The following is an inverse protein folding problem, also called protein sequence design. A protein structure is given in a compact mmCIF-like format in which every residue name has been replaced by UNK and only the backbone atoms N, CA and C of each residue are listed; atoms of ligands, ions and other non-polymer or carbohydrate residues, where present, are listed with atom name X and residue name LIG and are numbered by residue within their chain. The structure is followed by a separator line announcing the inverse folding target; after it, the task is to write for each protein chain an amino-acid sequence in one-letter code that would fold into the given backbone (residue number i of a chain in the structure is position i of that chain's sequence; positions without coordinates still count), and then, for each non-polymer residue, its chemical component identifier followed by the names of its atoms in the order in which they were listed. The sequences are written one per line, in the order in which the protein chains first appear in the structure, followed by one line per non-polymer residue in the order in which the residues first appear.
data_IF_626204302801
#
_entry.id   IF_626204302801
#
_cell.length_a   1.000
_cell.length_b   1.000
_cell.length_c   1.000
_cell.angle_alpha   90.00
_cell.angle_beta   90.00
_cell.angle_gamma   90.00
#
_symmetry.space_group_name_H-M   'P 1'
#
loop_
_entity.id
_entity.type
_entity.pdbx_description
1 polymer ?
#
# COMPACT_ATOMS: atom_id res chain seq x y z
N UNK A 1 -30.71 -10.35 -9.08
CA UNK A 1 -30.89 -9.10 -8.23
C UNK A 1 -29.81 -8.51 -7.29
N UNK A 2 -28.58 -9.27 -7.15
CA UNK A 2 -27.23 -9.27 -6.22
C UNK A 2 -26.43 -8.36 -7.64
N UNK A 3 -26.47 -8.69 -8.54
CA UNK A 3 -25.58 -8.26 -9.56
C UNK A 3 -25.93 -6.70 -10.52
N UNK A 4 -26.94 -6.25 -9.92
CA UNK A 4 -27.67 -4.98 -10.51
C UNK A 4 -27.24 -3.59 -9.90
N UNK A 5 -26.52 -4.23 -8.79
CA UNK A 5 -25.77 -2.65 -7.86
C UNK A 5 -24.42 -2.64 -8.19
N UNK A 6 -24.04 -2.79 -9.51
CA UNK A 6 -22.93 -2.38 -10.14
C UNK A 6 -23.21 -1.09 -11.07
N UNK A 7 -23.30 -0.11 -10.45
CA UNK A 7 -23.74 1.16 -11.17
C UNK A 7 -22.46 1.45 -11.97
N UNK A 8 -22.69 1.47 -13.18
CA UNK A 8 -21.90 2.13 -13.88
C UNK A 8 -20.69 3.31 -13.27
N UNK A 9 -19.60 3.41 -13.34
CA UNK A 9 -19.02 4.65 -12.36
C UNK A 9 -18.89 5.77 -13.69
N UNK A 10 -20.48 6.39 -12.79
CA UNK A 10 -20.59 7.90 -13.30
C UNK A 10 -18.48 8.52 -13.67
N UNK A 11 -18.59 9.22 -14.70
CA UNK A 11 -17.93 9.17 -15.61
C UNK A 11 -16.23 9.53 -14.13
N UNK A 12 -15.49 8.38 -14.40
CA UNK A 12 -14.23 8.72 -13.76
C UNK A 12 -13.48 9.74 -14.24
N UNK A 13 -13.37 11.00 -13.56
CA UNK A 13 -12.93 12.02 -13.63
C UNK A 13 -11.21 11.26 -13.49
N UNK A 14 -10.55 11.60 -14.07
CA UNK A 14 -9.00 10.58 -14.03
C UNK A 14 -8.51 12.06 -12.91
N UNK A 15 -8.36 10.55 -11.60
CA UNK A 15 -7.94 11.45 -10.44
C UNK A 15 -6.18 11.80 -10.68
N UNK A 16 -6.28 13.42 -10.95
CA UNK A 16 -4.81 13.70 -10.87
C UNK A 16 -4.52 13.31 -9.39
N UNK A 17 -2.77 13.16 -9.17
CA UNK A 17 -2.60 13.18 -7.94
C UNK A 17 -2.28 14.38 -7.47
N UNK A 18 -3.41 14.73 -5.50
CA UNK A 18 -3.34 15.48 -5.24
C UNK A 18 -1.57 16.29 -4.88
N UNK A 19 -1.35 17.43 -5.45
CA UNK A 19 -0.28 17.62 -4.65
C UNK A 19 0.16 16.88 -2.85
N UNK A 20 -0.91 17.17 -2.45
CA UNK A 20 -0.59 15.67 -1.50
C UNK A 20 0.17 14.58 -1.38
N UNK A 21 -0.20 13.50 -2.21
CA UNK A 21 0.38 12.33 -2.84
C UNK A 21 1.93 12.75 -3.12
N UNK A 22 2.02 13.57 -3.74
CA UNK A 22 3.19 14.18 -4.26
C UNK A 22 4.46 14.40 -2.88
N UNK A 23 3.75 15.54 -2.05
CA UNK A 23 4.43 15.10 -0.98
C UNK A 23 4.81 14.41 -0.30
N UNK A 24 3.91 13.35 0.11
CA UNK A 24 3.74 12.31 1.15
C UNK A 24 4.74 11.45 0.61
N UNK A 25 5.00 11.04 -1.04
CA UNK A 25 5.69 9.95 -1.84
C UNK A 25 7.69 10.95 -1.46
N UNK A 26 7.70 12.26 -1.24
CA UNK A 26 8.11 12.69 -1.12
C UNK A 26 9.22 12.51 0.04
N UNK A 27 8.27 12.95 1.31
CA UNK A 27 8.94 12.68 2.92
C UNK A 27 9.23 11.24 2.80
N UNK A 28 8.38 10.13 2.25
CA UNK A 28 8.77 9.09 2.53
C UNK A 28 9.98 8.70 2.18
N UNK A 29 10.60 9.22 0.44
CA UNK A 29 11.73 8.38 -0.12
C UNK A 29 13.03 9.32 1.05
N UNK A 30 12.49 10.85 1.40
CA UNK A 30 14.01 11.25 2.14
C UNK A 30 14.13 10.20 3.84
N UNK A 31 13.13 9.96 4.20
CA UNK A 31 12.94 9.05 5.31
C UNK A 31 13.52 8.26 5.35
N UNK A 32 13.13 7.33 3.93
CA UNK A 32 13.41 5.84 3.69
C UNK A 32 14.75 5.53 3.21
N UNK A 33 15.52 6.62 2.91
CA UNK A 33 16.57 6.78 2.05
C UNK A 33 17.54 6.36 2.75
N UNK A 34 18.10 6.55 4.27
CA UNK A 34 19.07 6.41 5.06
C UNK A 34 19.10 4.90 5.25
N UNK A 35 17.86 4.07 5.58
CA UNK A 35 17.72 2.95 5.66
C UNK A 35 17.82 2.01 4.15
N UNK A 36 17.33 2.35 3.44
CA UNK A 36 18.14 1.94 1.73
C UNK A 36 19.78 1.73 1.47
N UNK A 37 20.12 3.16 2.24
CA UNK A 37 21.75 3.23 2.28
C UNK A 37 22.55 2.49 3.30
N UNK A 38 21.95 2.01 4.35
CA UNK A 38 22.71 1.82 5.37
C UNK A 38 22.42 0.15 4.83
N UNK A 39 21.41 -0.18 4.46
CA UNK A 39 21.06 -2.09 3.67
C UNK A 39 22.26 -2.27 2.40
N UNK A 40 22.07 -1.30 1.64
CA UNK A 40 22.98 -1.83 0.13
C UNK A 40 24.56 -1.41 1.14
N UNK A 41 25.02 -1.16 2.11
CA UNK A 41 26.52 -0.82 2.36
C UNK A 41 26.97 -2.03 3.82
N UNK A 42 26.05 -3.04 4.17
CA UNK A 42 26.28 -4.39 5.04
C UNK A 42 25.61 -5.22 4.96
N UNK A 43 26.85 -6.03 4.46
CA UNK A 43 26.33 -7.67 4.47
C UNK A 43 25.49 -8.41 5.67
N UNK A 44 24.68 -7.65 6.36
CA UNK A 44 23.44 -8.23 7.23
C UNK A 44 22.12 -8.55 6.53
N UNK A 45 22.07 -9.43 7.32
CA UNK A 45 21.15 -10.51 6.75
C UNK A 45 19.74 -9.87 7.90
N UNK A 46 19.27 -9.14 7.03
CA UNK A 46 17.59 -8.81 7.48
C UNK A 46 17.21 -9.94 6.78
N UNK A 47 15.59 -10.54 7.72
CA UNK A 47 14.85 -11.23 6.90
C UNK A 47 14.18 -10.83 5.49
N UNK A 48 14.68 -11.32 4.26
CA UNK A 48 14.62 -11.17 3.36
C UNK A 48 13.16 -10.39 2.86
N UNK A 49 12.18 -11.03 3.66
CA UNK A 49 10.10 -10.66 3.45
C UNK A 49 10.57 -8.42 3.37
N UNK A 50 10.81 -8.21 4.76
CA UNK A 50 10.68 -6.99 4.84
C UNK A 50 11.83 -6.48 3.83
N UNK A 51 12.44 -6.41 3.80
CA UNK A 51 13.76 -5.43 2.68
C UNK A 51 12.59 -5.70 1.58
N UNK A 52 12.33 -6.83 1.01
CA UNK A 52 11.54 -6.76 -0.52
C UNK A 52 10.08 -6.38 -0.58
N UNK A 53 9.56 -6.38 0.70
CA UNK A 53 8.40 -5.68 0.63
C UNK A 53 8.51 -4.02 0.82
N UNK A 54 9.36 -4.04 1.97
CA UNK A 54 10.04 -2.51 1.99
C UNK A 54 10.67 -1.85 0.38
N UNK A 55 11.57 -2.24 -0.10
CA UNK A 55 12.00 -1.74 -1.78
C UNK A 55 10.72 -1.70 -2.88
N UNK A 56 9.40 -2.71 -2.62
CA UNK A 56 8.86 -2.68 -3.38
C UNK A 56 7.50 -1.80 -2.93
N UNK A 57 7.44 -1.11 -1.56
CA UNK A 57 6.89 -0.10 -0.92
C UNK A 57 7.39 1.48 -1.98
N UNK A 58 8.48 1.26 -1.55
CA UNK A 58 9.75 2.21 -1.89
C UNK A 58 10.14 2.63 -3.23
N UNK A 59 9.71 1.70 -4.02
CA UNK A 59 9.58 1.58 -5.54
C UNK A 59 8.50 2.40 -6.03
N UNK A 60 6.95 1.83 -5.00
CA UNK A 60 5.74 2.88 -5.70
C UNK A 60 5.91 4.52 -5.65
N UNK A 61 6.31 4.42 -4.41
CA UNK A 61 6.12 6.66 -4.48
C UNK A 61 6.99 7.22 -5.34
N UNK A 62 8.19 6.70 -5.61
CA UNK A 62 8.65 7.36 -7.29
C UNK A 62 7.99 7.19 -8.69
N UNK A 63 7.32 6.21 -8.67
CA UNK A 63 6.49 5.95 -10.13
C UNK A 63 5.17 7.01 -9.66
N UNK A 64 4.60 6.54 -8.40
CA UNK A 64 3.62 8.04 -7.97
C UNK A 64 4.02 9.23 -8.17
N UNK A 65 5.15 10.06 -7.82
CA UNK A 65 5.52 10.79 -8.60
C UNK A 65 5.50 11.30 -9.54
N UNK A 66 6.14 10.05 -10.28
CA UNK A 66 6.42 10.57 -12.38
C UNK A 66 4.91 10.46 -12.32
N UNK A 67 3.68 9.33 -12.03
CA UNK A 67 2.37 9.83 -12.55
C UNK A 67 1.56 11.10 -11.85
N UNK A 68 1.81 11.51 -10.79
CA UNK A 68 1.59 12.94 -10.59
C UNK A 68 2.21 13.77 -11.24
N UNK A 69 3.16 14.29 -11.81
CA UNK A 69 3.82 15.06 -13.29
C UNK A 69 3.23 14.90 -13.85
N UNK A 70 3.26 13.31 -14.97
CA UNK A 70 2.68 12.93 -15.74
C UNK A 70 1.05 14.04 -15.81
N UNK A 71 0.56 13.35 -14.83
CA UNK A 71 -1.11 14.11 -15.05
C UNK A 71 -1.37 15.27 -14.71
N UNK A 72 -0.93 15.97 -13.70
CA UNK A 72 -0.62 17.83 -13.62
C UNK A 72 -0.08 18.16 -15.18
N UNK A 73 0.61 17.90 -16.33
CA UNK A 73 1.38 17.78 -17.78
C UNK A 73 0.11 17.50 -18.39
N UNK A 74 -0.98 16.47 -17.97
CA UNK A 74 -2.02 16.45 -18.93
C UNK A 74 -3.43 16.91 -18.68
N UNK A 75 -3.39 18.04 -17.77
CA UNK A 75 -4.55 18.68 -17.75
C UNK A 75 -5.51 19.05 -18.51
N UNK A 76 -4.74 19.20 -19.91
CA UNK A 76 -5.57 19.45 -21.34
C UNK A 76 -6.05 18.72 -22.31
N UNK A 77 -5.53 17.64 -22.20
CA UNK A 77 -5.55 16.24 -23.05
C UNK A 77 -6.51 15.16 -22.86
N UNK A 78 -7.47 14.94 -23.13
CA UNK A 78 -8.16 13.74 -23.26
C UNK A 78 -8.77 13.07 -21.90
N UNK A 79 -9.79 13.11 -21.16
CA UNK A 79 -10.36 12.74 -20.30
C UNK A 79 -11.19 11.26 -20.35
N UNK A 80 -10.09 10.28 -20.30
CA UNK A 80 -10.52 8.74 -20.78
C UNK A 80 -9.61 7.28 -20.84
N UNK A 81 -8.02 8.36 -21.17
CA UNK A 81 -7.50 6.92 -21.06
C UNK A 81 -6.39 6.40 -19.96
N UNK A 82 -6.94 5.78 -19.06
CA UNK A 82 -6.14 5.25 -18.31
C UNK A 82 -4.62 5.10 -18.39
N UNK A 83 -4.03 5.28 -18.66
CA UNK A 83 -2.72 5.24 -18.78
C UNK A 83 -2.01 4.04 -18.38
N UNK A 84 -0.94 3.16 -18.87
CA UNK A 84 -0.76 1.93 -18.74
C UNK A 84 0.17 1.97 -17.36
N UNK A 85 1.10 2.73 -16.79
CA UNK A 85 1.49 3.72 -15.70
C UNK A 85 0.72 3.59 -14.84
N UNK A 86 -0.20 4.27 -14.85
CA UNK A 86 -0.98 4.45 -13.77
C UNK A 86 -2.03 2.98 -12.87
N UNK A 87 -2.28 2.20 -13.99
CA UNK A 87 -2.98 1.00 -13.97
C UNK A 87 -1.46 0.03 -13.39
N UNK A 88 -0.29 0.01 -13.41
CA UNK A 88 0.62 -0.40 -12.94
C UNK A 88 1.29 -0.18 -11.72
N UNK A 89 1.12 1.34 -11.36
CA UNK A 89 1.27 2.23 -10.51
C UNK A 89 -0.25 1.74 -9.07
N UNK A 90 -1.44 1.81 -9.26
CA UNK A 90 -2.50 0.92 -9.07
C UNK A 90 -2.27 -0.30 -8.23
N UNK A 91 -1.35 -1.41 -9.05
CA UNK A 91 -1.35 -2.65 -8.36
C UNK A 91 -0.41 -3.16 -8.15
N UNK A 92 0.51 -2.21 -8.06
CA UNK A 92 2.15 -2.36 -7.03
C UNK A 92 1.35 -1.31 -5.63
N UNK A 93 1.01 -0.69 -5.58
CA UNK A 93 0.60 0.56 -4.53
C UNK A 93 -0.44 -0.99 -3.53
N UNK A 94 -1.86 -1.70 -4.40
CA UNK A 94 -2.22 -2.23 -3.66
C UNK A 94 -1.92 -3.55 -2.64
N UNK A 95 -1.08 -3.84 -3.72
CA UNK A 95 -0.19 -4.99 -3.51
C UNK A 95 0.71 -4.91 -2.32
N UNK A 96 1.67 -4.10 -2.22
CA UNK A 96 2.76 -3.31 -1.64
C UNK A 96 2.27 -3.21 0.22
N UNK A 97 0.74 -2.09 0.02
CA UNK A 97 0.08 -1.83 1.04
C UNK A 97 -0.19 -2.97 1.56
N UNK A 98 -1.17 -3.94 1.18
CA UNK A 98 -1.64 -4.91 1.76
C UNK A 98 -0.21 -5.84 2.42
N UNK A 99 0.57 -5.87 1.52
CA UNK A 99 1.59 -7.16 1.96
C UNK A 99 2.47 -6.16 2.91
N UNK A 100 3.01 -5.09 3.51
CA UNK A 100 3.30 -4.52 4.56
C UNK A 100 2.73 -4.46 5.26
N UNK A 101 1.33 -4.19 5.60
CA UNK A 101 0.39 -3.91 6.51
C UNK A 101 0.55 -5.27 7.25
N UNK A 102 0.88 -6.40 6.54
CA UNK A 102 0.64 -7.49 6.69
C UNK A 102 2.10 -8.38 7.55
N UNK A 103 3.24 -7.91 6.73
CA UNK A 103 4.30 -8.10 7.40
C UNK A 103 4.26 -7.36 8.71
N UNK A 104 3.82 -6.03 8.97
CA UNK A 104 4.06 -5.09 10.14
C UNK A 104 3.84 -5.92 11.46
N UNK A 105 2.11 -6.03 11.38
CA UNK A 105 1.12 -7.16 12.15
C UNK A 105 1.89 -8.23 12.35
N UNK A 106 2.28 -9.15 11.49
CA UNK A 106 2.90 -10.85 11.72
C UNK A 106 4.21 -9.95 12.62
N UNK A 107 5.31 -8.91 12.25
CA UNK A 107 6.46 -8.67 13.06
C UNK A 107 6.25 -8.70 14.51
N UNK A 108 5.19 -7.18 14.80
CA UNK A 108 5.17 -7.10 16.09
C UNK A 108 4.48 -8.25 17.09
N UNK A 109 3.57 -8.92 16.16
CA UNK A 109 2.58 -9.87 17.15
C UNK A 109 3.51 -11.29 17.39
N UNK A 110 3.96 -11.73 16.47
CA UNK A 110 4.72 -13.05 16.24
C UNK A 110 6.29 -12.53 16.61
N UNK A 111 6.99 -11.69 16.15
CA UNK A 111 8.20 -11.55 16.73
C UNK A 111 8.76 -10.77 17.94
N UNK A 112 7.20 -10.14 18.82
CA UNK A 112 7.39 -9.26 19.42
C UNK A 112 8.09 -8.00 19.77
N UNK A 113 7.64 -7.95 18.18
CA UNK A 113 8.45 -6.55 17.83
C UNK A 113 10.15 -6.10 18.07
N UNK A 114 10.88 -7.48 18.20
CA UNK A 114 11.98 -7.23 18.04
C UNK A 114 12.92 -7.09 19.17
N UNK A 115 13.31 -7.40 20.52
CA UNK A 115 14.04 -6.61 20.96
C UNK A 115 15.01 -5.90 20.88
N UNK A 116 14.78 -4.84 20.55
CA UNK A 116 15.90 -3.61 19.96
C UNK A 116 17.28 -3.33 21.36
N UNK A 117 18.42 -4.25 20.75
CA UNK A 117 19.76 -4.17 21.61
C UNK A 117 20.61 -3.15 20.87
N UNK A 118 20.19 -1.64 20.24
CA UNK A 118 20.74 -0.95 20.03
C UNK A 118 19.71 0.17 19.74
N UNK A 119 19.85 1.55 19.42
CA UNK A 119 19.55 2.67 19.01
C UNK A 119 19.53 2.71 17.81
N UNK A 120 20.11 2.08 16.71
CA UNK A 120 20.32 2.18 15.42
C UNK A 120 19.03 0.81 15.23
N UNK A 121 18.64 -0.17 16.38
CA UNK A 121 17.45 -1.46 15.67
C UNK A 121 16.66 -0.93 16.10
N UNK A 122 16.16 0.13 16.94
CA UNK A 122 14.91 0.94 17.57
C UNK A 122 14.72 1.70 16.31
N UNK A 123 15.69 2.49 15.89
CA UNK A 123 15.43 3.11 14.77
C UNK A 123 14.66 2.08 13.41
N UNK A 124 15.74 1.21 12.91
CA UNK A 124 15.33 0.74 12.16
C UNK A 124 13.73 0.18 12.08
N UNK A 125 13.30 -0.52 12.97
CA UNK A 125 12.61 -1.27 13.39
C UNK A 125 11.13 -0.22 13.11
N UNK A 126 10.97 1.09 14.11
CA UNK A 126 10.36 2.22 13.82
C UNK A 126 10.17 2.71 12.12
N UNK A 127 11.14 2.69 11.69
CA UNK A 127 11.27 2.95 10.12
C UNK A 127 10.20 2.11 8.98
N UNK A 128 11.49 1.03 9.37
CA UNK A 128 10.43 -0.15 8.29
C UNK A 128 9.13 -0.68 8.46
N UNK A 129 8.80 -0.37 9.91
CA UNK A 129 7.20 -0.84 10.24
C UNK A 129 6.16 0.33 10.65
N UNK A 130 6.54 1.16 11.35
CA UNK A 130 5.99 2.20 11.65
C UNK A 130 5.46 3.35 10.76
N UNK A 131 6.65 3.84 10.17
CA UNK A 131 6.22 5.05 9.50
C UNK A 131 5.95 4.30 8.12
N UNK A 132 5.92 3.21 7.78
CA UNK A 132 6.14 2.65 6.47
C UNK A 132 4.05 2.39 6.79
N UNK A 133 3.36 2.34 7.53
CA UNK A 133 1.81 1.68 7.93
C UNK A 133 1.53 3.74 7.73
N UNK A 134 2.27 4.51 8.23
CA UNK A 134 2.19 5.76 8.74
C UNK A 134 1.55 6.38 7.11
N UNK A 135 1.93 6.23 5.95
CA UNK A 135 2.42 6.07 4.77
C UNK A 135 1.35 5.62 4.25
N UNK A 136 1.44 4.74 4.40
CA UNK A 136 0.04 3.65 3.61
C UNK A 136 -1.12 4.52 4.31
N UNK A 137 -1.20 4.37 5.52
CA UNK A 137 -2.23 5.11 5.89
C UNK A 137 -2.59 6.75 5.44
N UNK A 138 -1.78 7.58 5.19
CA UNK A 138 -1.83 8.80 4.62
C UNK A 138 -2.43 8.37 2.94
N UNK A 139 -1.93 7.66 2.28
CA UNK A 139 -1.94 7.13 1.05
C UNK A 139 -3.52 7.03 0.86
N UNK A 140 -3.63 6.15 1.31
CA UNK A 140 -5.21 5.32 1.32
C UNK A 140 -6.32 6.55 2.19
N UNK A 141 -5.83 7.34 3.02
CA UNK A 141 -6.67 8.70 3.41
C UNK A 141 -6.58 9.80 2.61
N UNK A 142 -6.08 10.46 1.98
CA UNK A 142 -5.85 11.65 1.56
C UNK A 142 -5.09 11.88 0.18
N UNK A 143 -5.02 10.39 -0.38
CA UNK A 143 -4.77 10.22 -1.90
C UNK A 143 -6.26 9.51 -2.33
N UNK A 144 -6.18 9.52 -3.55
CA UNK A 144 -7.29 9.49 -4.54
C UNK A 144 -7.03 7.83 -5.06
N UNK A 145 -6.46 7.07 -4.28
CA UNK A 145 -6.27 5.49 -4.78
C UNK A 145 -7.65 4.70 -4.47
N UNK A 146 -7.73 4.01 -6.03
CA UNK A 146 -9.13 3.49 -5.91
C UNK A 146 -8.30 1.65 -5.55
N UNK A 147 -9.66 0.76 -4.87
CA UNK A 147 -9.00 -0.33 -4.63
C UNK A 147 -10.18 -1.13 -4.94
N UNK A 148 -10.07 -1.38 -6.15
CA UNK A 148 -11.35 -2.50 -6.83
C UNK A 148 -10.90 -4.12 -6.57
N UNK A 149 -12.10 -4.44 -6.41
CA UNK A 149 -11.83 -5.82 -5.72
C UNK A 149 -10.80 -6.65 -6.27
N UNK A 150 -11.02 -6.89 -7.73
CA UNK A 150 -10.21 -7.82 -8.76
C UNK A 150 -8.55 -7.68 -8.06
N UNK A 151 -8.45 -6.56 -7.62
CA UNK A 151 -6.95 -6.44 -7.25
C UNK A 151 -6.10 -7.33 -5.84
N UNK A 152 -7.49 -7.66 -5.51
CA UNK A 152 -6.90 -8.63 -4.10
C UNK A 152 -6.51 -9.91 -4.54
N UNK A 153 -6.33 -10.15 -5.85
CA UNK A 153 -5.37 -11.75 -6.52
C UNK A 153 -4.10 -10.72 -6.10
N UNK A 154 -3.61 -9.57 -6.80
CA UNK A 154 -2.36 -9.10 -6.55
C UNK A 154 -1.59 -9.40 -4.94
N UNK A 155 -2.13 -9.07 -3.95
CA UNK A 155 -1.44 -9.60 -2.33
C UNK A 155 -1.22 -11.05 -2.40
N UNK A 156 -2.44 -11.96 -3.03
CA UNK A 156 -2.10 -13.11 -2.66
C UNK A 156 -1.68 -13.61 -3.70
N UNK A 157 -1.21 -13.51 -4.92
CA UNK A 157 -0.16 -14.31 -5.88
C UNK A 157 1.29 -13.56 -5.34
N UNK A 158 1.68 -12.75 -4.27
CA UNK A 158 2.34 -12.11 -3.98
C UNK A 158 2.64 -12.83 -2.82
N UNK A 159 2.20 -13.21 -2.05
CA UNK A 159 2.07 -14.33 -0.94
C UNK A 159 2.54 -15.33 -1.22
N UNK A 160 1.66 -16.06 -2.25
CA UNK A 160 2.27 -17.26 -3.40
C UNK A 160 3.84 -17.14 -3.29
N UNK A 161 4.02 -16.28 -4.45
CA UNK A 161 5.65 -16.51 -4.72
C UNK A 161 6.82 -16.06 -3.41
N UNK A 162 6.09 -15.47 -2.52
CA UNK A 162 7.25 -15.06 -1.19
C UNK A 162 7.03 -16.62 -0.25
N UNK A 163 5.96 -17.38 -0.35
CA UNK A 163 6.12 -18.83 -0.12
C UNK A 163 6.92 -19.86 -0.73
N UNK A 164 6.48 -19.81 -1.88
CA UNK A 164 7.73 -20.22 -2.83
C UNK A 164 9.15 -20.05 -2.94
N UNK A 165 9.49 -18.69 -3.05
CA UNK A 165 11.15 -18.65 -3.01
C UNK A 165 11.47 -18.52 -1.26
N UNK A 166 10.55 -18.98 -0.28
CA UNK A 166 10.91 -19.32 0.83
C UNK A 166 10.92 -20.85 0.83
N UNK A 167 10.87 -21.70 0.54
CA UNK A 167 10.67 -23.22 0.27
C UNK A 167 11.76 -23.40 -1.04
N UNK A 168 11.72 -22.97 -1.59
CA UNK A 168 12.86 -22.82 -3.26
C UNK A 168 14.36 -22.34 -1.80
N UNK A 169 14.58 -20.98 -1.32
CA UNK A 169 15.50 -20.88 -0.34
C UNK A 169 16.20 -21.69 0.90
N UNK A 170 15.31 -22.25 1.15
CA UNK A 170 15.48 -23.40 2.50
C UNK A 170 16.03 -24.68 1.94
N UNK A 171 15.72 -25.49 0.84
CA UNK A 171 15.41 -26.67 0.22
C UNK A 171 17.01 -26.43 -0.45
N UNK A 172 17.39 -25.31 -1.00
CA UNK A 172 18.49 -25.26 -1.92
C UNK A 172 19.78 -25.01 -1.13
N UNK A 173 19.50 -23.97 -0.16
CA UNK A 173 20.77 -23.44 0.47
C UNK A 173 20.84 -23.85 2.05
N UNK A 174 20.06 -25.30 2.48
CA UNK A 174 20.49 -26.34 3.34
C UNK A 174 20.13 -25.44 4.84
N UNK A 175 19.83 -24.37 5.12
CA UNK A 175 20.06 -23.44 6.43
C UNK A 175 18.59 -22.93 6.59
N UNK A 176 18.22 -23.65 7.10
CA UNK A 176 16.78 -23.54 8.38
C UNK A 176 17.00 -22.86 9.72
N UNK A 177 18.54 -23.21 9.84
CA UNK A 177 18.80 -22.37 10.87
C UNK A 177 18.73 -21.16 11.26
N UNK A 178 19.19 -20.28 9.92
CA UNK A 178 19.23 -19.05 10.11
C UNK A 178 18.30 -18.12 9.84
N UNK A 179 17.10 -18.65 9.87
CA UNK A 179 15.45 -18.38 9.99
C UNK A 179 14.33 -18.05 11.05
N UNK A 180 14.88 -19.32 11.86
CA UNK A 180 14.62 -20.08 13.16
C UNK A 180 13.49 -20.78 13.33
N UNK A 181 12.36 -21.17 14.12
CA UNK A 181 11.43 -22.06 13.87
C UNK A 181 10.27 -21.76 13.21
N UNK A 182 9.88 -20.44 12.33
CA UNK A 182 8.92 -20.05 11.70
C UNK A 182 9.28 -20.15 10.17
N UNK A 183 10.12 -20.45 9.81
CA UNK A 183 10.41 -21.38 8.44
C UNK A 183 10.65 -22.76 8.38
N UNK A 184 10.62 -23.32 9.12
CA UNK A 184 10.17 -25.29 10.05
C UNK A 184 9.67 -25.37 9.33
N UNK A 185 9.58 -25.74 7.97
CA UNK A 185 8.31 -25.98 6.81
C UNK A 185 7.50 -27.61 7.39
N UNK A 186 8.13 -28.16 8.66
CA UNK A 186 7.63 -29.66 9.08
C UNK A 186 7.06 -29.46 10.19
N UNK A 187 7.23 -27.77 10.81
CA UNK A 187 5.80 -27.65 12.18
C UNK A 187 5.06 -27.30 11.10
N UNK A 188 4.03 -27.66 12.25
CA UNK A 188 2.47 -27.04 12.36
C UNK A 188 2.42 -25.57 12.46
N UNK A 189 3.13 -24.74 13.55
CA UNK A 189 3.39 -23.61 13.45
C UNK A 189 3.62 -22.66 12.59
N UNK A 190 4.37 -23.24 12.04
CA UNK A 190 4.86 -22.73 10.69
C UNK A 190 3.64 -22.50 9.46
N UNK A 191 2.97 -23.90 8.90
CA UNK A 191 2.04 -23.67 8.40
C UNK A 191 0.65 -23.21 8.99
N UNK A 192 0.49 -22.92 10.26
CA UNK A 192 -0.76 -21.67 10.25
C UNK A 192 -0.20 -20.68 10.68
N UNK A 193 1.53 -20.22 10.61
CA UNK A 193 1.47 -18.72 10.39
C UNK A 193 1.07 -18.72 8.96
N UNK A 194 1.48 -19.41 7.91
CA UNK A 194 1.58 -18.94 6.53
C UNK A 194 -0.56 -18.91 6.28
N UNK A 195 -0.89 -19.84 6.82
CA UNK A 195 -2.18 -19.55 6.91
C UNK A 195 -2.81 -18.53 7.23
N UNK A 196 -2.21 -18.13 8.36
CA UNK A 196 -2.77 -16.86 9.34
C UNK A 196 -2.29 -15.42 8.29
N UNK A 197 -1.01 -15.71 7.84
CA UNK A 197 -0.58 -14.43 6.54
C UNK A 197 -1.13 -14.27 5.56
N UNK A 198 -2.06 -15.31 4.98
CA UNK A 198 -2.46 -15.25 3.37
C UNK A 198 -4.02 -14.57 4.02
N UNK A 199 -5.07 -14.82 5.17
CA UNK A 199 -5.96 -14.36 5.86
C UNK A 199 -5.75 -12.77 6.11
N UNK A 200 -4.94 -12.56 7.08
CA UNK A 200 -4.21 -11.10 7.12
C UNK A 200 -3.77 -10.66 5.74
N UNK A 201 -3.77 -10.79 4.81
CA UNK A 201 -3.04 -9.96 3.89
C UNK A 201 -4.84 -10.06 3.22
N UNK A 202 -5.77 -10.70 3.15
CA UNK A 202 -6.87 -11.00 2.72
C UNK A 202 -7.91 -9.94 3.72
N UNK A 203 -7.30 -9.56 5.16
CA UNK A 203 -7.81 -8.77 6.04
C UNK A 203 -7.78 -7.38 5.76
N UNK A 204 -6.29 -6.99 5.52
CA UNK A 204 -5.92 -6.11 5.20
C UNK A 204 -6.45 -4.93 3.72
N UNK A 205 -6.42 -5.93 2.85
CA UNK A 205 -6.61 -5.20 1.46
C UNK A 205 -8.37 -5.26 1.66
N UNK A 206 -8.96 -5.74 2.48
CA UNK A 206 -10.54 -5.81 2.65
C UNK A 206 -10.41 -4.35 3.70
N UNK A 207 -9.48 -4.10 4.38
CA UNK A 207 -9.11 -2.65 5.46
C UNK A 207 -9.36 -1.70 4.42
N UNK A 208 -8.21 -1.54 3.81
CA UNK A 208 -7.92 -0.43 2.82
C UNK A 208 -9.11 0.06 1.48
N UNK A 209 -9.60 -1.17 1.25
CA UNK A 209 -10.98 -0.96 0.23
C UNK A 209 -11.71 0.05 1.18
N UNK A 210 -12.16 -0.55 2.55
CA UNK A 210 -13.62 -0.03 3.26
C UNK A 210 -13.21 1.71 3.78
N UNK A 211 -11.69 1.87 4.03
CA UNK A 211 -11.20 2.84 4.06
C UNK A 211 -10.95 4.30 2.61
N UNK A 212 -11.04 3.61 2.04
CA UNK A 212 -10.91 4.05 0.29
C UNK A 212 -12.54 4.39 -0.01
N UNK A 213 -13.47 3.36 -0.10
CA UNK A 213 -14.93 3.71 -0.19
C UNK A 213 -15.32 4.91 0.85
N UNK A 214 -15.13 4.87 2.06
CA UNK A 214 -15.27 5.79 2.70
C UNK A 214 -15.13 7.06 2.75
N UNK A 215 -14.17 6.79 2.20
CA UNK A 215 -13.12 8.57 1.79
C UNK A 215 -14.09 9.13 0.77
N UNK A 216 -14.05 8.14 -0.42
CA UNK A 216 -14.80 9.04 -1.67
C UNK A 216 -16.02 8.86 -1.02
N UNK A 217 -17.21 8.26 -0.58
CA UNK A 217 -18.46 8.74 0.07
C UNK A 217 -18.33 10.20 0.98
N UNK A 218 -17.64 10.67 1.36
CA UNK A 218 -17.12 11.90 2.38
C UNK A 218 -16.79 12.87 1.02
N UNK A 219 -15.91 12.48 0.05
CA UNK A 219 -15.76 13.19 -0.48
C UNK A 219 -17.16 13.83 -1.28
N UNK A 220 -18.11 12.96 -2.04
CA UNK A 220 -19.25 13.15 -3.02
C UNK A 220 -20.48 13.71 -1.60
N UNK A 221 -20.34 13.77 -0.52
CA UNK A 221 -21.34 13.86 0.11
C UNK A 221 -20.66 15.38 0.33
N UNK A 222 -19.80 16.24 0.41
CA UNK A 222 -19.15 17.37 0.62
C UNK A 222 -19.36 18.04 -0.61
N UNK A 223 -18.93 17.56 -2.21
CA UNK A 223 -19.27 18.01 -3.34
C UNK A 223 -20.56 18.41 -3.83
N UNK A 224 -21.38 17.59 -3.19
CA UNK A 224 -23.26 17.76 -3.28
C UNK A 224 -23.65 18.53 -2.67
N UNK A 225 -23.12 18.94 -1.35
CA UNK A 225 -23.64 20.08 -0.32
C UNK A 225 -22.99 21.46 -1.18
N UNK A 226 -21.74 21.69 -1.40
CA UNK A 226 -21.35 22.14 -2.21
C UNK A 226 -21.96 23.15 -3.50
N UNK A 227 -22.65 22.28 -4.50
CA UNK A 227 -23.31 22.28 -5.21
C UNK A 227 -24.51 22.71 -4.86
N UNK A 228 -25.36 22.29 -3.94
CA UNK A 228 -26.21 22.73 -3.29
C UNK A 228 -26.29 24.79 -2.83
N UNK A 229 -24.87 24.82 -1.85
CA UNK A 229 -25.11 26.06 -1.79
C UNK A 229 -24.65 27.46 -3.04
N UNK A 230 -24.32 27.11 -3.64
CA UNK A 230 -23.63 27.36 -4.64
C UNK A 230 -25.22 28.16 -5.75
N UNK A 231 -25.91 26.90 -5.53
CA UNK A 231 -27.09 27.23 -6.49
C UNK A 231 -28.45 27.82 -5.90
N UNK A 232 -28.50 28.10 -4.39
CA UNK A 232 -29.01 28.44 -3.59
C UNK A 232 -28.36 30.10 -3.85
N UNK A 233 -27.03 30.42 -3.81
CA UNK A 233 -26.61 31.63 -3.89
C UNK A 233 -26.50 32.33 -5.06
N UNK A 234 -26.91 32.04 -5.93
CA UNK A 234 -27.27 32.36 -7.32
C UNK A 234 -28.15 32.73 -7.64
N UNK A 235 -29.63 31.61 -7.10
CA UNK A 235 -31.13 32.16 -7.15
C UNK A 235 -31.71 32.95 -6.42
N UNK A 236 -30.69 33.94 -5.35
CA UNK A 236 -30.99 35.15 -4.09
C UNK A 236 -30.33 35.94 -5.36
N UNK A 237 -28.85 35.94 -6.23
CA UNK A 237 -28.81 37.14 -6.93
C UNK A 237 -30.17 37.83 -8.10
N UNK A 238 -30.15 36.55 -8.41
CA UNK A 238 -31.52 37.26 -9.88
C UNK A 238 -32.27 37.38 -9.30
N UNK A 239 -32.72 37.81 -7.73
CA UNK A 239 -34.32 38.30 -7.39
C UNK A 239 -33.78 40.20 -7.31
N UNK A 240 -32.62 40.14 -7.24
CA UNK A 240 -31.54 41.59 -7.18
C UNK A 240 -32.12 42.64 -8.48
#
# INVERSE_FOLDING_TARGET
ALFLLIRPPLSRSTSFPSLYTLLLSLIFLLCSSPTILLNLNKNRRYTYLTIWNYTFTALVFPLSIIQSIIALRRQDEEEGKVGHLSKTVTIMAETAFSTSATVVVLFWVLLGGGSACSSLSAYLNIDVHGLVLLYIFGEILLGKHQVPFIHIMGPLLFGVAYVVFSAIYVVGLGNASNYGSILDFQSTFTLFSILGAFVALAIFFLIERGIAEIRDVLIRCRQAKSATTLQSANANFDHL
#
